data_IF_597998640528
#
_entry.id   IF_597998640528
#
_cell.length_a   1.000
_cell.length_b   1.000
_cell.length_c   1.000
_cell.angle_alpha   90.00
_cell.angle_beta   90.00
_cell.angle_gamma   90.00
#
_symmetry.space_group_name_H-M   'P 1'
#
loop_
_entity.id
_entity.type
_entity.pdbx_description
1 polymer ?
#
# COMPACT_ATOMS: atom_id res chain seq x y z
N UNK A 1 -13.99 -40.79 -51.20
CA UNK A 1 -14.18 -39.49 -50.96
C UNK A 1 -13.99 -38.46 -49.43
N UNK A 2 -13.50 -38.06 -49.71
CA UNK A 2 -12.35 -38.22 -48.01
C UNK A 2 -12.85 -36.79 -47.65
N UNK A 3 -14.38 -36.89 -46.39
CA UNK A 3 -14.44 -35.79 -45.57
C UNK A 3 -14.08 -35.40 -44.24
N UNK A 4 -12.71 -34.76 -44.78
CA UNK A 4 -12.08 -34.13 -43.63
C UNK A 4 -12.68 -33.23 -42.72
N UNK A 5 -13.81 -33.38 -41.73
CA UNK A 5 -14.70 -32.09 -41.05
C UNK A 5 -13.46 -31.52 -40.53
N UNK A 6 -13.52 -30.41 -40.99
CA UNK A 6 -12.79 -28.92 -40.83
C UNK A 6 -13.14 -28.44 -39.90
N UNK A 7 -12.76 -29.07 -38.07
CA UNK A 7 -13.51 -28.47 -36.75
C UNK A 7 -12.95 -27.65 -36.61
N UNK A 8 -13.82 -26.29 -36.65
CA UNK A 8 -13.37 -25.03 -36.12
C UNK A 8 -12.24 -24.45 -35.25
N UNK A 9 -11.26 -24.63 -35.06
CA UNK A 9 -10.54 -23.78 -33.90
C UNK A 9 -11.45 -22.54 -33.22
N UNK A 10 -11.66 -23.04 -32.14
CA UNK A 10 -12.34 -22.39 -31.02
C UNK A 10 -11.66 -21.01 -30.88
N UNK A 11 -12.05 -20.60 -30.61
CA UNK A 11 -11.16 -18.95 -29.71
C UNK A 11 -10.35 -19.07 -28.00
N UNK A 12 -9.12 -19.02 -28.36
CA UNK A 12 -7.81 -19.22 -27.28
C UNK A 12 -8.40 -18.26 -26.32
N UNK A 13 -8.27 -19.02 -25.17
CA UNK A 13 -8.58 -18.26 -23.81
C UNK A 13 -7.67 -16.72 -23.44
N UNK A 14 -6.72 -16.86 -24.51
CA UNK A 14 -5.75 -15.36 -24.09
C UNK A 14 -6.71 -14.14 -25.25
N UNK A 15 -7.40 -14.57 -25.89
CA UNK A 15 -8.42 -13.99 -26.08
C UNK A 15 -9.81 -13.01 -25.12
N UNK A 16 -9.67 -13.93 -24.84
CA UNK A 16 -10.72 -13.51 -23.45
C UNK A 16 -10.18 -12.77 -22.78
N UNK A 17 -9.01 -13.10 -22.46
CA UNK A 17 -7.75 -12.24 -21.11
C UNK A 17 -7.13 -11.16 -21.96
N UNK A 18 -7.17 -10.90 -23.03
CA UNK A 18 -7.28 -9.75 -23.81
C UNK A 18 -8.44 -8.72 -23.90
N UNK A 19 -9.85 -9.05 -24.18
CA UNK A 19 -11.08 -8.68 -23.99
C UNK A 19 -11.53 -8.20 -22.64
N UNK A 20 -11.00 -8.64 -21.67
CA UNK A 20 -10.56 -8.64 -20.00
C UNK A 20 -9.66 -7.40 -20.06
N UNK A 21 -8.44 -7.46 -20.00
CA UNK A 21 -7.83 -6.01 -20.43
C UNK A 21 -7.98 -5.12 -20.78
N UNK A 22 -8.92 -5.18 -22.15
CA UNK A 22 -9.75 -3.72 -22.71
C UNK A 22 -10.75 -2.97 -21.22
N UNK A 23 -12.03 -3.93 -21.65
CA UNK A 23 -12.65 -3.81 -20.75
C UNK A 23 -12.10 -3.27 -18.98
N UNK A 24 -10.97 -3.50 -18.66
CA UNK A 24 -10.52 -3.11 -17.02
C UNK A 24 -10.31 -1.43 -17.89
N UNK A 25 -9.45 -1.49 -18.78
CA UNK A 25 -9.09 0.08 -18.77
C UNK A 25 -10.21 0.62 -19.67
N UNK A 26 -11.58 0.26 -20.19
CA UNK A 26 -12.59 1.27 -20.36
C UNK A 26 -13.19 1.59 -18.96
N UNK A 27 -13.42 0.44 -17.85
CA UNK A 27 -14.15 0.35 -16.74
C UNK A 27 -13.53 1.58 -15.99
N UNK A 28 -12.27 1.77 -16.01
CA UNK A 28 -10.75 2.68 -15.17
C UNK A 28 -11.24 3.68 -15.70
N UNK A 29 -11.36 4.01 -16.74
CA UNK A 29 -11.65 5.02 -17.39
C UNK A 29 -12.84 5.71 -17.74
N UNK A 30 -14.13 5.20 -17.53
CA UNK A 30 -15.06 5.50 -17.37
C UNK A 30 -15.50 5.46 -16.06
N UNK A 31 -15.04 4.95 -15.29
CA UNK A 31 -15.27 4.73 -13.83
C UNK A 31 -16.26 4.06 -13.35
N UNK A 32 -16.45 2.71 -14.41
CA UNK A 32 -17.94 2.06 -14.77
C UNK A 32 -18.13 1.09 -14.78
N UNK A 33 -18.51 0.03 -14.52
CA UNK A 33 -18.53 -1.70 -14.55
C UNK A 33 -18.86 -2.51 -15.63
N UNK A 34 -20.26 -1.81 -16.08
CA UNK A 34 -20.38 -2.47 -17.63
C UNK A 34 -19.57 -2.96 -18.65
N UNK A 35 -18.96 -2.26 -18.92
CA UNK A 35 -17.85 -3.13 -19.79
C UNK A 35 -17.17 -4.69 -19.17
N UNK A 36 -16.92 -4.72 -17.52
CA UNK A 36 -16.29 -5.57 -17.47
C UNK A 36 -17.79 -6.72 -16.76
N UNK A 37 -18.86 -6.34 -16.72
CA UNK A 37 -19.91 -7.17 -16.41
C UNK A 37 -20.71 -8.12 -17.34
N UNK A 38 -20.29 -7.39 -19.08
CA UNK A 38 -20.09 -7.92 -20.15
C UNK A 38 -19.31 -9.03 -20.15
N UNK A 39 -18.13 -9.59 -19.59
CA UNK A 39 -17.19 -10.66 -20.22
C UNK A 39 -17.17 -11.28 -19.01
N UNK A 40 -17.76 -10.98 -17.63
CA UNK A 40 -16.92 -11.57 -16.06
C UNK A 40 -18.47 -12.40 -16.00
N UNK A 41 -18.52 -13.27 -15.64
CA UNK A 41 -19.64 -14.18 -15.52
C UNK A 41 -19.64 -14.68 -14.00
N UNK A 42 -19.39 -13.99 -12.94
CA UNK A 42 -18.97 -13.57 -11.28
C UNK A 42 -20.32 -12.96 -10.68
N UNK A 43 -21.60 -12.72 -10.87
CA UNK A 43 -22.46 -11.80 -9.93
C UNK A 43 -22.12 -11.14 -9.32
N UNK A 44 -21.19 -11.98 -7.72
CA UNK A 44 -20.39 -11.50 -6.64
C UNK A 44 -19.56 -10.12 -7.25
N UNK A 45 -18.50 -10.28 -8.03
CA UNK A 45 -17.65 -9.76 -8.26
C UNK A 45 -18.39 -8.53 -9.07
N UNK A 46 -19.20 -8.94 -10.22
CA UNK A 46 -19.53 -7.43 -10.77
C UNK A 46 -20.46 -6.43 -10.03
N UNK A 47 -21.18 -7.10 -8.94
CA UNK A 47 -21.93 -5.92 -7.70
C UNK A 47 -20.45 -5.51 -7.16
N UNK A 48 -19.28 -6.43 -6.80
CA UNK A 48 -18.64 -5.67 -5.71
C UNK A 48 -17.87 -4.36 -6.53
N UNK A 49 -17.63 -4.74 -8.44
CA UNK A 49 -17.03 -3.98 -8.73
C UNK A 49 -17.47 -2.54 -9.42
N UNK A 50 -19.23 -2.79 -9.28
CA UNK A 50 -20.58 -1.84 -9.60
C UNK A 50 -19.94 -0.94 -8.56
N UNK A 51 -20.07 -1.21 -7.05
CA UNK A 51 -20.08 -0.66 -6.06
C UNK A 51 -19.02 0.25 -6.09
N UNK A 52 -17.55 -0.64 -6.22
CA UNK A 52 -16.71 0.09 -5.94
C UNK A 52 -16.13 1.37 -7.15
N UNK A 53 -16.57 1.01 -8.05
CA UNK A 53 -16.20 1.82 -9.73
C UNK A 53 -17.49 2.98 -9.13
N UNK A 54 -18.74 3.05 -8.77
CA UNK A 54 -19.65 4.10 -8.20
C UNK A 54 -19.19 5.33 -7.58
N UNK A 55 -18.10 4.46 -6.36
CA UNK A 55 -17.88 5.46 -5.24
C UNK A 55 -16.28 6.31 -5.93
N UNK A 56 -15.67 5.91 -6.80
CA UNK A 56 -14.65 6.21 -7.81
C UNK A 56 -15.17 7.22 -8.63
N UNK A 57 -16.32 6.71 -9.81
CA UNK A 57 -17.02 7.71 -10.59
C UNK A 57 -17.64 9.42 -9.64
N UNK A 58 -18.08 9.06 -8.09
CA UNK A 58 -18.38 9.89 -7.23
C UNK A 58 -17.44 10.90 -6.81
N UNK A 59 -16.44 10.17 -6.87
CA UNK A 59 -15.05 11.04 -6.68
C UNK A 59 -14.36 11.80 -7.27
N UNK A 60 -14.61 11.03 -8.45
CA UNK A 60 -14.21 12.08 -9.55
C UNK A 60 -15.05 12.93 -9.79
N UNK A 61 -15.94 12.73 -10.04
CA UNK A 61 -16.89 14.17 -10.33
C UNK A 61 -17.03 15.00 -8.93
N UNK A 62 -16.69 14.70 -7.92
CA UNK A 62 -16.64 15.87 -6.78
C UNK A 62 -15.38 16.83 -6.97
N UNK A 63 -14.37 15.69 -7.28
CA UNK A 63 -12.74 16.91 -7.38
C UNK A 63 -12.94 17.34 -8.60
N UNK A 64 -13.92 17.18 -9.59
CA UNK A 64 -13.48 17.84 -11.19
C UNK A 64 -12.50 16.68 -11.79
N UNK A 65 -12.38 15.86 -11.48
CA UNK A 65 -11.50 15.17 -12.06
C UNK A 65 -11.77 14.54 -13.89
N UNK A 66 -10.46 14.81 -14.66
CA UNK A 66 -10.82 14.43 -16.15
C UNK A 66 -10.47 13.09 -16.66
N UNK A 67 -10.64 12.58 -16.47
CA UNK A 67 -9.63 10.70 -17.10
C UNK A 67 -9.53 11.40 -18.27
N UNK A 68 -8.02 11.10 -18.63
CA UNK A 68 -7.40 11.00 -19.78
C UNK A 68 -6.99 9.65 -20.89
N UNK A 69 -6.95 8.57 -19.51
CA UNK A 69 -5.99 7.11 -20.27
C UNK A 69 -5.64 6.60 -19.02
N UNK A 70 -6.74 4.89 -19.05
CA UNK A 70 -5.97 3.97 -18.23
C UNK A 70 -5.16 2.81 -19.24
N UNK A 71 -4.34 2.98 -18.57
CA UNK A 71 -3.46 1.77 -19.52
C UNK A 71 -2.97 0.49 -18.21
N UNK A 72 -3.35 -1.14 -18.80
CA UNK A 72 -3.29 -1.79 -18.15
C UNK A 72 -1.80 -2.54 -18.73
N UNK A 73 -0.63 -3.27 -18.34
CA UNK A 73 0.22 -3.81 -18.55
C UNK A 73 0.28 -5.11 -17.92
N UNK A 74 -0.10 -5.89 -18.07
CA UNK A 74 0.12 -6.97 -17.73
C UNK A 74 1.59 -8.66 -17.92
N UNK A 75 1.60 -8.91 -17.06
CA UNK A 75 2.72 -10.07 -17.19
C UNK A 75 1.85 -11.22 -16.25
N UNK A 76 1.82 -12.70 -17.20
CA UNK A 76 1.87 -13.77 -17.20
C UNK A 76 2.65 -14.56 -16.28
N UNK A 77 2.16 -15.09 -15.34
CA UNK A 77 3.48 -15.74 -14.47
C UNK A 77 2.98 -17.32 -14.55
N UNK A 78 2.02 -17.70 -14.40
CA UNK A 78 1.34 -18.96 -14.32
C UNK A 78 0.03 -19.23 -15.50
N UNK A 79 0.21 -20.47 -16.22
CA UNK A 79 -1.41 -20.63 -16.51
C UNK A 79 -1.39 -21.99 -16.48
N UNK A 80 -2.82 -22.56 -16.05
CA UNK A 80 -2.71 -24.07 -15.91
C UNK A 80 -3.90 -24.51 -16.68
N UNK A 81 -3.60 -24.91 -18.01
CA UNK A 81 -4.42 -25.51 -18.97
C UNK A 81 -4.86 -26.73 -18.35
N UNK A 82 -6.18 -26.97 -18.90
CA UNK A 82 -7.02 -28.65 -18.37
C UNK A 82 -7.83 -28.37 -19.69
N UNK A 83 -8.74 -28.83 -19.79
CA UNK A 83 -9.78 -29.51 -20.99
C UNK A 83 -10.97 -28.62 -21.36
N UNK A 84 -11.13 -28.29 -20.34
CA UNK A 84 -12.49 -26.89 -20.85
C UNK A 84 -12.11 -25.11 -19.29
N UNK A 85 -11.15 -26.02 -18.34
CA UNK A 85 -11.03 -24.65 -17.76
C UNK A 85 -9.49 -24.48 -17.83
N UNK A 86 -8.98 -23.00 -17.92
CA UNK A 86 -7.75 -22.50 -17.64
C UNK A 86 -8.00 -21.28 -16.38
N UNK A 87 -6.68 -21.80 -15.59
CA UNK A 87 -6.54 -21.21 -14.42
C UNK A 87 -4.81 -20.02 -14.44
N UNK A 88 -5.18 -18.92 -14.46
CA UNK A 88 -4.06 -17.81 -15.09
C UNK A 88 -3.77 -16.72 -13.37
N UNK A 89 -2.46 -17.36 -13.47
CA UNK A 89 -1.85 -16.09 -12.67
C UNK A 89 -1.15 -14.94 -13.20
N UNK A 90 -1.75 -13.73 -12.90
CA UNK A 90 -0.99 -12.67 -13.49
C UNK A 90 -0.85 -11.27 -12.49
N UNK A 91 0.25 -10.77 -12.89
CA UNK A 91 0.85 -9.61 -12.23
C UNK A 91 0.15 -8.12 -13.11
N UNK A 92 -0.33 -7.24 -12.52
CA UNK A 92 0.14 -5.90 -13.91
C UNK A 92 -0.27 -5.08 -13.08
N UNK A 93 0.26 -3.72 -14.22
CA UNK A 93 0.67 -2.40 -13.44
C UNK A 93 -0.48 -1.41 -14.19
N UNK A 94 -1.21 -1.32 -13.60
CA UNK A 94 -2.28 -0.49 -13.71
C UNK A 94 -1.54 1.05 -13.73
N UNK A 95 -1.59 1.97 -15.11
CA UNK A 95 -1.17 3.53 -14.89
C UNK A 95 -2.66 4.44 -15.27
N UNK A 96 -2.81 5.14 -14.36
CA UNK A 96 -3.95 5.66 -14.69
C UNK A 96 -3.98 7.76 -14.56
N UNK A 97 -4.09 8.29 -16.05
CA UNK A 97 -3.71 9.51 -16.03
C UNK A 97 -4.45 10.32 -16.12
N UNK A 98 -4.69 10.98 -15.52
CA UNK A 98 -6.10 12.37 -15.37
C UNK A 98 -5.78 14.04 -15.45
N UNK A 99 -6.54 14.77 -15.75
CA UNK A 99 -6.22 16.27 -15.47
C UNK A 99 -6.62 16.53 -13.74
N UNK A 100 -6.08 17.24 -13.47
CA UNK A 100 -7.12 18.30 -12.55
C UNK A 100 -6.44 19.37 -12.49
N UNK A 101 -7.29 20.55 -11.78
CA UNK A 101 -7.40 22.00 -12.07
C UNK A 101 -5.71 22.51 -13.16
N UNK A 102 -5.84 22.49 -14.26
CA UNK A 102 -5.11 22.08 -15.29
C UNK A 102 -3.49 21.60 -15.42
N UNK A 103 -2.90 20.25 -14.17
CA UNK A 103 -2.43 19.83 -14.39
C UNK A 103 -2.65 18.36 -14.44
N UNK A 104 -1.54 17.71 -15.06
CA UNK A 104 -1.52 16.40 -15.34
C UNK A 104 -1.42 15.38 -14.34
N UNK A 105 -1.51 14.21 -13.93
CA UNK A 105 -1.20 13.94 -12.47
C UNK A 105 -1.47 12.10 -12.96
N UNK A 106 -0.17 11.30 -13.03
CA UNK A 106 -0.20 9.93 -13.06
C UNK A 106 -0.30 8.94 -11.73
N UNK A 107 -1.36 8.20 -11.67
CA UNK A 107 -1.13 7.00 -10.75
C UNK A 107 -1.18 6.06 -11.45
N UNK A 108 0.19 5.19 -10.79
CA UNK A 108 0.03 4.23 -10.65
C UNK A 108 -0.40 2.64 -9.73
N UNK A 109 -0.39 1.58 -9.68
CA UNK A 109 -0.56 0.23 -8.70
C UNK A 109 -0.21 -0.78 -9.79
N UNK A 110 0.51 -1.33 -8.50
CA UNK A 110 0.71 -3.30 -9.13
C UNK A 110 -0.28 -3.64 -8.26
N UNK A 111 -0.94 -5.02 -9.29
CA UNK A 111 -1.70 -5.88 -8.43
C UNK A 111 -1.47 -7.36 -8.89
N UNK A 112 -1.43 -8.48 -8.38
CA UNK A 112 -1.70 -10.17 -8.97
C UNK A 112 -3.17 -10.16 -8.48
N UNK A 113 -3.47 -10.90 -9.66
CA UNK A 113 -4.79 -11.89 -9.96
C UNK A 113 -4.91 -12.86 -9.93
N UNK A 114 -5.78 -14.13 -9.82
CA UNK A 114 -5.89 -15.08 -10.56
C UNK A 114 -6.84 -14.95 -10.81
N UNK A 115 -7.24 -15.15 -12.18
CA UNK A 115 -8.42 -15.98 -13.11
C UNK A 115 -8.56 -17.24 -13.87
N UNK A 116 -10.29 -17.68 -13.53
CA UNK A 116 -10.22 -18.28 -13.93
C UNK A 116 -11.37 -18.53 -14.92
N UNK A 117 -10.81 -19.27 -16.44
CA UNK A 117 -11.42 -19.17 -17.46
C UNK A 117 -12.16 -20.19 -17.73
N UNK A 118 -13.51 -20.58 -18.05
CA UNK A 118 -14.25 -21.82 -18.72
C UNK A 118 -15.07 -21.86 -20.20
N UNK A 119 -14.40 -22.73 -20.69
CA UNK A 119 -14.80 -22.66 -21.96
C UNK A 119 -16.32 -23.45 -22.03
N UNK A 120 -17.14 -22.23 -22.45
CA UNK A 120 -18.73 -22.44 -23.05
C UNK A 120 -18.87 -21.83 -24.62
N UNK A 121 -19.31 -23.74 -24.80
CA UNK A 121 -19.60 -23.54 -26.14
C UNK A 121 -18.14 -23.39 -26.96
N UNK A 122 -18.13 -22.38 -28.10
CA UNK A 122 -17.24 -21.97 -28.68
C UNK A 122 -16.26 -20.61 -28.52
N UNK A 123 -16.96 -20.15 -27.01
CA UNK A 123 -15.81 -18.75 -26.16
C UNK A 123 -15.47 -19.25 -25.16
N UNK A 124 -14.57 -18.70 -24.62
CA UNK A 124 -13.47 -18.16 -23.21
C UNK A 124 -14.77 -17.45 -22.32
N UNK A 125 -14.89 -17.63 -20.90
CA UNK A 125 -15.74 -16.85 -19.93
C UNK A 125 -14.77 -16.69 -19.10
N UNK A 126 -15.01 -15.76 -18.92
CA UNK A 126 -14.45 -15.29 -17.17
C UNK A 126 -15.47 -15.82 -15.88
N UNK A 127 -14.94 -16.64 -14.96
CA UNK A 127 -15.89 -17.17 -14.13
C UNK A 127 -15.86 -17.18 -12.67
N UNK A 128 -14.17 -16.63 -12.51
CA UNK A 128 -13.41 -16.54 -11.73
C UNK A 128 -12.45 -15.51 -11.38
N UNK A 129 -12.38 -14.49 -10.70
CA UNK A 129 -11.27 -13.65 -10.15
C UNK A 129 -10.89 -13.54 -8.22
N UNK A 130 -9.85 -13.74 -7.92
CA UNK A 130 -9.60 -13.76 -6.71
C UNK A 130 -8.47 -12.55 -6.76
N UNK A 131 -7.99 -11.74 -6.22
CA UNK A 131 -7.47 -11.01 -6.41
C UNK A 131 -6.53 -11.48 -4.82
N UNK A 132 -4.47 -11.76 -5.78
CA UNK A 132 -3.91 -12.06 -4.55
C UNK A 132 -3.56 -11.16 -3.36
N UNK A 133 -3.52 -10.10 -3.45
CA UNK A 133 -2.97 -9.04 -2.85
C UNK A 133 -4.20 -7.66 -1.80
N UNK A 134 -4.98 -8.87 -1.76
CA UNK A 134 -5.94 -7.85 -0.67
C UNK A 134 -5.15 -7.28 0.28
N UNK A 135 -4.99 -5.89 0.78
CA UNK A 135 -5.01 -5.06 1.51
C UNK A 135 -5.64 -5.80 3.04
N UNK A 136 -7.06 -5.82 2.84
CA UNK A 136 -7.84 -6.17 4.15
C UNK A 136 -7.60 -7.74 4.53
N UNK A 137 -7.56 -8.97 3.56
CA UNK A 137 -7.66 -10.06 4.25
C UNK A 137 -6.14 -10.57 4.95
N UNK A 138 -4.98 -9.86 3.82
CA UNK A 138 -3.70 -10.52 4.62
C UNK A 138 -3.64 -9.46 5.76
N UNK A 139 -3.71 -8.20 6.06
CA UNK A 139 -3.34 -7.90 7.44
C UNK A 139 -4.32 -8.58 8.30
N UNK A 140 -5.74 -9.11 8.07
CA UNK A 140 -6.57 -9.54 9.27
C UNK A 140 -5.81 -11.31 9.42
N UNK A 141 -5.08 -11.97 8.68
CA UNK A 141 -4.19 -12.81 8.89
C UNK A 141 -3.09 -12.66 9.59
N UNK A 142 -2.38 -11.19 9.06
CA UNK A 142 -1.26 -11.14 10.20
C UNK A 142 -1.59 -10.81 11.67
N UNK A 143 -3.13 -10.10 11.66
CA UNK A 143 -3.40 -9.57 13.22
C UNK A 143 -3.90 -10.97 13.61
N UNK A 144 -4.09 -11.92 13.29
CA UNK A 144 -4.41 -12.93 14.06
C UNK A 144 -3.07 -13.23 14.82
N UNK A 145 -2.28 -13.78 14.55
CA UNK A 145 -0.69 -13.57 14.98
C UNK A 145 -0.19 -12.43 16.38
N UNK A 146 -0.70 -11.28 16.01
CA UNK A 146 -0.28 -10.48 17.03
C UNK A 146 -0.95 -10.31 18.26
N UNK A 147 -0.34 -10.49 19.38
CA UNK A 147 -1.02 -10.02 20.69
C UNK A 147 -1.71 -8.97 21.24
N UNK A 148 -3.03 -8.84 21.30
CA UNK A 148 -3.89 -8.08 21.42
C UNK A 148 -3.06 -6.56 22.76
N UNK A 149 -2.81 -7.87 23.46
CA UNK A 149 -1.96 -7.22 25.64
C UNK A 149 -0.66 -6.84 24.72
N UNK A 150 -0.16 -6.00 23.93
CA UNK A 150 1.72 -5.40 24.16
C UNK A 150 1.65 -4.79 22.35
N UNK A 151 0.99 -4.79 21.78
CA UNK A 151 1.10 -3.89 20.94
C UNK A 151 1.59 -2.65 20.61
N UNK A 152 1.66 -1.65 21.29
CA UNK A 152 2.37 -0.44 22.42
C UNK A 152 1.78 -0.11 23.89
N UNK A 153 3.01 -0.04 24.59
CA UNK A 153 2.64 0.12 25.78
C UNK A 153 3.43 1.66 26.02
N UNK A 154 3.22 3.35 26.01
CA UNK A 154 3.39 4.00 26.24
C UNK A 154 4.32 4.33 27.33
N UNK A 155 3.71 3.56 28.20
CA UNK A 155 4.55 3.60 30.20
C UNK A 155 5.65 2.80 30.29
N UNK A 156 6.03 1.90 29.25
CA UNK A 156 7.44 1.55 29.09
C UNK A 156 8.31 2.30 28.93
N UNK A 157 8.56 3.77 28.64
CA UNK A 157 10.02 4.14 28.47
C UNK A 157 10.56 4.11 29.91
N UNK A 158 10.21 3.75 30.96
CA UNK A 158 10.91 3.68 31.99
C UNK A 158 11.90 2.61 31.94
N UNK A 159 12.97 2.61 31.26
CA UNK A 159 13.69 1.76 31.20
C UNK A 159 15.26 2.00 29.88
N UNK A 160 16.02 3.43 30.81
CA UNK A 160 17.02 3.58 29.65
C UNK A 160 18.21 2.76 29.88
N UNK A 161 17.88 1.36 28.74
CA UNK A 161 19.11 0.77 28.57
C UNK A 161 20.02 1.43 28.24
N UNK A 162 21.16 2.14 28.39
CA UNK A 162 22.29 3.06 28.12
C UNK A 162 23.34 1.78 27.00
N UNK A 163 23.25 1.34 26.05
CA UNK A 163 24.28 0.55 25.19
C UNK A 163 25.91 0.90 26.21
N UNK A 164 26.48 -0.25 26.66
CA UNK A 164 27.89 0.08 27.16
C UNK A 164 28.69 0.56 25.85
N UNK A 165 28.77 2.00 26.11
CA UNK A 165 29.72 2.68 24.79
C UNK A 165 30.84 3.51 26.32
N UNK A 166 32.06 2.51 26.12
CA UNK A 166 33.27 3.15 26.52
C UNK A 166 33.74 4.66 26.51
N UNK A 167 33.17 5.26 27.15
CA UNK A 167 33.30 6.06 26.94
C UNK A 167 35.02 6.95 27.45
N UNK A 168 35.90 6.34 27.33
CA UNK A 168 37.51 6.24 27.25
C UNK A 168 37.86 6.83 25.70
N UNK A 169 37.32 6.73 25.09
CA UNK A 169 37.68 7.31 23.51
C UNK A 169 37.39 8.73 23.18
N UNK A 170 36.58 9.06 23.95
CA UNK A 170 35.53 10.16 24.02
C UNK A 170 35.96 11.33 24.59
N UNK A 171 37.09 11.34 25.33
CA UNK A 171 37.76 12.20 25.80
C UNK A 171 38.38 12.96 25.48
N UNK A 172 39.17 13.52 23.96
CA UNK A 172 40.09 14.31 23.55
C UNK A 172 39.66 15.64 22.54
N UNK A 173 38.31 15.88 22.56
CA UNK A 173 38.03 17.09 21.86
C UNK A 173 36.50 17.91 23.06
N UNK A 174 36.46 18.99 23.52
CA UNK A 174 35.80 19.02 24.48
C UNK A 174 34.14 19.76 23.46
N UNK A 175 33.32 19.20 23.74
CA UNK A 175 32.49 20.11 23.77
C UNK A 175 31.25 19.46 24.56
N UNK A 176 30.31 19.65 25.58
CA UNK A 176 29.42 19.59 26.23
C UNK A 176 28.25 18.70 25.45
N UNK A 177 27.72 17.52 25.47
CA UNK A 177 26.63 16.83 24.77
C UNK A 177 25.65 17.65 24.70
N UNK A 178 25.28 18.80 23.92
CA UNK A 178 24.27 19.44 23.29
C UNK A 178 23.78 18.63 23.09
N UNK A 179 22.55 18.09 23.08
CA UNK A 179 21.50 17.32 22.27
C UNK A 179 21.22 17.82 20.96
N UNK A 180 22.07 17.19 20.26
CA UNK A 180 22.00 16.91 18.74
C UNK A 180 20.40 17.10 18.26
N UNK A 181 19.85 17.84 18.33
CA UNK A 181 18.50 18.07 17.03
C UNK A 181 18.82 17.51 16.02
N UNK A 182 18.13 15.88 15.70
CA UNK A 182 17.98 15.34 13.87
C UNK A 182 17.06 16.58 13.45
N UNK A 183 17.50 16.87 12.24
CA UNK A 183 16.67 17.22 10.93
C UNK A 183 15.99 16.38 10.00
N UNK A 184 14.84 16.08 9.85
CA UNK A 184 13.93 15.46 9.50
C UNK A 184 14.05 15.51 7.84
N UNK A 185 13.99 15.77 6.72
CA UNK A 185 14.76 15.74 5.54
C UNK A 185 13.34 14.98 4.91
N UNK A 186 12.26 15.63 4.61
CA UNK A 186 11.23 15.34 3.92
C UNK A 186 11.40 15.12 2.14
N UNK A 187 12.05 15.56 1.64
CA UNK A 187 12.36 15.40 0.37
C UNK A 187 13.47 13.83 -0.05
N UNK A 188 14.42 13.99 1.12
CA UNK A 188 14.99 12.58 1.18
C UNK A 188 13.53 11.32 1.72
N UNK A 189 12.54 11.59 1.99
CA UNK A 189 12.14 10.82 2.47
C UNK A 189 10.90 10.06 1.20
N UNK A 190 10.77 11.29 0.59
CA UNK A 190 9.80 11.84 -0.93
C UNK A 190 10.44 10.82 -1.40
N UNK A 191 12.02 10.96 -1.93
CA UNK A 191 12.75 10.35 -3.05
C UNK A 191 12.53 8.78 -3.03
N UNK A 192 13.31 8.56 -1.62
CA UNK A 192 13.18 7.07 -1.11
C UNK A 192 11.74 6.01 -1.53
N UNK A 193 10.55 6.89 -1.06
CA UNK A 193 9.32 6.07 -1.51
C UNK A 193 8.96 6.11 -2.47
N UNK A 194 9.45 7.33 -3.76
CA UNK A 194 9.40 7.34 -5.03
C UNK A 194 10.23 6.16 -5.70
N UNK A 195 11.20 6.21 -5.09
CA UNK A 195 12.33 4.83 -5.56
C UNK A 195 11.78 3.82 -5.86
N UNK A 196 11.39 3.30 -4.38
CA UNK A 196 11.13 2.00 -4.01
C UNK A 196 9.59 1.56 -4.23
N UNK A 197 8.48 2.67 -4.69
CA UNK A 197 7.23 2.00 -4.69
C UNK A 197 6.47 0.68 -5.09
N UNK A 198 7.20 0.13 -6.17
CA UNK A 198 6.82 -0.80 -6.77
C UNK A 198 7.58 -2.09 -6.62
N UNK A 199 8.45 -2.32 -5.75
CA UNK A 199 9.48 -3.23 -5.35
C UNK A 199 10.45 -3.06 -3.89
N UNK A 200 10.58 -4.07 -3.42
CA UNK A 200 11.65 -4.15 -2.06
C UNK A 200 12.68 -3.62 -2.03
N UNK A 201 12.97 -2.90 -1.00
CA UNK A 201 14.44 -2.65 -1.13
C UNK A 201 15.37 -3.61 -0.08
N UNK A 202 16.08 -4.14 -0.91
CA UNK A 202 17.08 -5.24 -0.63
C UNK A 202 17.50 -4.98 0.90
N UNK A 203 18.42 -4.06 1.25
CA UNK A 203 18.64 -3.62 2.80
C UNK A 203 17.64 -4.27 4.06
N UNK A 204 16.75 -3.86 3.47
CA UNK A 204 15.51 -4.56 4.37
C UNK A 204 15.25 -5.88 4.07
N UNK A 205 14.76 -6.73 4.90
CA UNK A 205 14.26 -8.01 5.05
C UNK A 205 12.76 -7.67 4.30
N UNK A 206 12.31 -8.76 3.28
CA UNK A 206 10.99 -8.72 3.08
C UNK A 206 9.84 -9.40 4.06
N UNK A 207 8.52 -8.28 4.07
CA UNK A 207 7.33 -8.62 4.41
C UNK A 207 6.49 -9.04 4.14
N UNK A 208 5.64 -10.32 4.45
CA UNK A 208 4.57 -10.56 3.31
C UNK A 208 3.19 -9.55 3.41
N UNK A 209 3.26 -8.81 4.47
CA UNK A 209 2.52 -7.35 5.11
C UNK A 209 3.55 -6.34 5.17
N UNK A 210 4.02 -5.28 4.32
CA UNK A 210 4.99 -4.09 4.61
C UNK A 210 4.42 -2.74 4.50
N UNK A 211 2.99 -2.61 4.27
CA UNK A 211 2.79 -1.33 4.00
C UNK A 211 3.57 -0.59 5.37
N UNK A 212 3.49 -0.74 6.71
CA UNK A 212 3.82 -0.14 7.68
C UNK A 212 5.64 0.14 7.36
N UNK A 213 6.08 -1.14 7.04
CA UNK A 213 7.71 -1.31 7.03
C UNK A 213 8.41 -0.23 6.29
N UNK A 214 7.17 -0.29 5.17
CA UNK A 214 7.94 0.72 3.69
C UNK A 214 7.39 2.20 4.45
N UNK A 215 6.23 2.92 4.90
CA UNK A 215 6.38 3.99 5.73
C UNK A 215 7.39 4.22 6.33
N UNK A 216 7.89 3.10 7.64
CA UNK A 216 9.00 3.42 8.47
C UNK A 216 10.19 3.04 7.38
N UNK A 217 10.58 2.83 6.61
CA UNK A 217 12.20 3.02 5.63
C UNK A 217 12.06 4.63 4.99
N UNK A 218 11.11 5.08 4.56
CA UNK A 218 10.63 5.92 3.81
C UNK A 218 10.82 7.26 4.94
N UNK A 219 10.38 6.90 6.35
CA UNK A 219 10.56 7.98 7.77
C UNK A 219 12.27 7.90 8.06
N UNK A 220 12.72 6.54 7.49
CA UNK A 220 14.44 6.44 8.11
C UNK A 220 15.06 7.22 7.35
N UNK A 221 14.85 6.92 5.66
CA UNK A 221 15.49 7.59 5.09
C UNK A 221 15.30 8.92 4.74
N UNK A 222 14.33 9.60 5.73
CA UNK A 222 14.81 10.95 5.47
C UNK A 222 15.52 11.18 7.28
N UNK A 223 15.66 10.74 7.50
CA UNK A 223 16.97 11.05 8.78
C UNK A 223 15.95 10.73 10.24
N UNK A 224 14.79 10.45 10.20
CA UNK A 224 14.36 9.98 11.75
C UNK A 224 14.93 9.04 12.47
N UNK A 225 15.53 9.34 13.67
CA UNK A 225 16.25 8.42 14.20
C UNK A 225 15.64 7.73 14.81
N UNK A 226 16.15 6.46 14.77
CA UNK A 226 15.32 5.11 15.50
C UNK A 226 15.77 4.97 16.85
N UNK A 227 14.64 4.18 17.68
CA UNK A 227 14.27 4.15 19.29
C UNK A 227 14.60 2.99 19.48
N UNK A 228 15.79 2.95 19.54
CA UNK A 228 16.41 1.33 19.84
C UNK A 228 16.11 0.78 21.31
N UNK A 229 14.98 -0.25 21.73
CA UNK A 229 15.09 -0.86 22.86
C UNK A 229 15.40 -2.52 23.21
N UNK A 230 15.54 -2.79 21.97
CA UNK A 230 15.69 -4.46 22.23
C UNK A 230 14.26 -5.38 22.16
N UNK A 231 13.42 -4.47 21.92
CA UNK A 231 11.65 -5.17 22.81
C UNK A 231 10.95 -5.02 21.78
N UNK A 232 10.26 -6.02 20.87
CA UNK A 232 9.55 -5.99 20.20
C UNK A 232 8.39 -5.09 20.03
N UNK A 233 7.76 -4.87 21.44
CA UNK A 233 6.71 -3.64 22.15
C UNK A 233 6.87 -2.53 22.31
N UNK A 234 8.62 -2.13 22.45
CA UNK A 234 8.45 -0.49 22.72
C UNK A 234 9.64 0.01 21.59
N UNK A 235 9.92 1.23 21.32
CA UNK A 235 10.50 2.12 20.90
C UNK A 235 9.97 2.21 19.28
N UNK A 236 10.65 2.70 18.12
CA UNK A 236 10.19 2.59 16.89
C UNK A 236 12.05 2.16 16.25
N UNK A 237 12.49 0.99 15.86
CA UNK A 237 13.41 0.25 15.62
C UNK A 237 13.69 -1.06 14.33
N UNK A 238 14.93 -0.66 13.47
CA UNK A 238 15.16 -2.26 12.63
C UNK A 238 16.48 -2.36 13.21
N UNK A 239 16.75 -3.90 13.00
CA UNK A 239 18.02 -4.54 13.08
C UNK A 239 18.38 -5.50 12.25
N UNK A 240 17.72 -5.93 11.59
CA UNK A 240 17.80 -6.71 10.02
C UNK A 240 17.33 -8.48 11.06
N UNK A 241 18.17 -9.15 10.88
CA UNK A 241 17.55 -10.53 11.07
C UNK A 241 18.90 -11.01 11.65
N UNK A 242 19.08 -11.98 12.94
CA UNK A 242 19.84 -12.73 13.89
C UNK A 242 19.55 -14.60 13.50
N UNK A 243 19.90 -15.00 13.09
CA UNK A 243 19.63 -16.46 12.36
C UNK A 243 18.28 -16.50 12.40
N UNK A 244 17.36 -17.52 12.58
CA UNK A 244 15.85 -17.05 12.28
C UNK A 244 15.07 -15.88 13.12
N UNK A 245 15.46 -15.04 13.63
CA UNK A 245 15.03 -14.01 14.73
C UNK A 245 14.73 -12.59 13.73
N UNK A 246 13.85 -12.82 13.34
CA UNK A 246 13.51 -10.76 13.03
C UNK A 246 13.88 -10.00 14.49
N UNK A 247 14.70 -9.09 14.05
CA UNK A 247 14.94 -7.73 15.08
C UNK A 247 14.10 -6.29 14.61
N UNK A 248 13.22 -6.32 14.83
CA UNK A 248 11.91 -4.88 14.53
C UNK A 248 11.27 -4.64 15.81
N UNK A 249 11.01 -3.66 16.04
CA UNK A 249 9.08 -3.30 17.06
C UNK A 249 8.39 -3.42 16.04
N UNK A 250 7.13 -4.01 17.13
CA UNK A 250 5.94 -3.78 16.21
C UNK A 250 5.56 -2.42 15.61
N UNK A 251 6.16 -0.85 16.54
CA UNK A 251 6.05 0.16 15.54
C UNK A 251 6.75 -0.01 14.56
N UNK A 252 7.38 -0.80 13.90
CA UNK A 252 8.15 -0.58 12.44
C UNK A 252 7.56 -1.39 11.69
N UNK A 253 6.74 -2.04 11.76
CA UNK A 253 6.18 -3.07 10.82
C UNK A 253 4.69 -2.90 11.22
N UNK A 254 3.68 -3.14 11.85
CA UNK A 254 2.44 -3.28 12.40
C UNK A 254 1.56 -1.59 12.07
N UNK A 255 0.41 -1.41 11.79
CA UNK A 255 -0.38 -0.24 11.07
C UNK A 255 -0.57 0.53 12.63
N UNK A 256 -1.43 -0.54 13.36
CA UNK A 256 -1.84 -0.07 14.79
C UNK A 256 -0.38 0.08 15.77
N UNK A 257 0.42 -0.20 16.00
CA UNK A 257 1.63 0.03 16.16
C UNK A 257 2.35 1.44 15.63
N UNK A 258 2.79 1.56 14.76
CA UNK A 258 2.74 3.12 14.29
C UNK A 258 2.25 3.86 14.75
N UNK A 259 0.93 3.96 14.35
CA UNK A 259 -0.29 4.62 14.29
C UNK A 259 0.01 5.60 16.11
N UNK A 260 0.17 4.28 17.10
CA UNK A 260 -0.12 4.63 18.13
C UNK A 260 1.62 5.16 19.37
N UNK A 261 2.32 4.81 18.27
CA UNK A 261 3.63 4.79 18.86
C UNK A 261 4.35 6.77 18.57
N UNK A 262 3.87 6.97 16.66
CA UNK A 262 4.23 8.23 16.57
C UNK A 262 3.99 9.41 17.29
N UNK A 263 2.36 9.59 18.09
CA UNK A 263 2.28 10.83 18.75
C UNK A 263 1.87 11.00 19.86
N UNK A 264 2.44 9.71 20.85
CA UNK A 264 3.18 9.52 22.04
C UNK A 264 4.79 9.75 22.08
N UNK A 265 5.36 9.24 21.53
CA UNK A 265 6.76 9.29 21.57
C UNK A 265 7.43 10.23 22.06
N UNK A 266 7.87 10.65 22.58
CA UNK A 266 8.87 12.33 22.85
C UNK A 266 10.02 11.90 23.14
N UNK A 267 10.35 11.09 22.38
CA UNK A 267 11.67 11.31 21.91
C UNK A 267 12.47 10.11 20.39
N UNK A 268 13.32 10.85 19.35
CA UNK A 268 13.15 10.47 18.15
C UNK A 268 11.60 10.61 17.17
N UNK A 269 11.74 9.26 16.46
CA UNK A 269 10.61 9.71 15.67
C UNK A 269 9.26 10.28 16.15
N UNK A 270 8.62 11.42 16.04
CA UNK A 270 7.76 11.96 16.80
C UNK A 270 6.83 12.70 15.56
N UNK A 271 5.09 12.92 15.74
CA UNK A 271 4.42 13.52 15.16
C UNK A 271 3.44 13.97 16.13
N UNK A 272 2.59 14.61 15.48
CA UNK A 272 0.90 14.85 15.66
C UNK A 272 -0.55 14.64 15.02
N UNK A 273 -1.08 14.47 16.01
CA UNK A 273 -2.71 13.70 14.69
C UNK A 273 -3.12 15.14 14.41
N UNK A 274 -3.00 15.30 13.09
CA UNK A 274 -4.27 16.89 12.73
C UNK A 274 -5.83 16.38 12.41
N UNK A 275 -5.99 17.23 11.90
CA UNK A 275 -7.55 17.64 11.67
C UNK A 275 -8.34 16.73 10.63
N UNK A 276 -7.41 17.09 9.11
CA UNK A 276 -7.49 16.77 8.10
C UNK A 276 -6.38 16.37 7.21
N UNK A 277 -6.83 15.63 5.89
CA UNK A 277 -5.73 15.75 5.29
C UNK A 277 -5.18 16.44 4.36
N UNK A 278 -5.92 17.94 4.08
CA UNK A 278 -5.34 19.31 3.74
C UNK A 278 -4.18 19.88 4.64
N UNK A 279 -4.51 19.23 5.63
CA UNK A 279 -3.13 19.94 6.62
C UNK A 279 -2.42 18.94 6.52
N UNK A 280 -1.80 17.53 5.41
CA UNK A 280 -0.52 16.68 5.17
C UNK A 280 -0.06 17.46 4.24
N UNK A 281 1.66 17.60 4.66
CA UNK A 281 2.61 17.80 3.39
C UNK A 281 3.12 16.66 2.91
N UNK A 282 3.86 16.26 1.93
CA UNK A 282 4.80 15.14 1.59
C UNK A 282 6.16 15.06 3.16
N UNK A 283 6.17 13.55 3.08
CA UNK A 283 7.01 13.32 4.16
C UNK A 283 5.83 12.85 5.43
N UNK A 284 4.47 13.40 5.31
CA UNK A 284 3.61 12.35 6.30
C UNK A 284 3.17 11.60 6.26
N UNK A 285 2.34 10.93 7.25
CA UNK A 285 1.56 9.57 7.18
C UNK A 285 0.05 9.50 7.01
N UNK A 286 -0.36 8.87 6.26
CA UNK A 286 -1.76 8.88 6.81
C UNK A 286 -2.08 7.01 7.51
N UNK A 287 -2.97 6.57 8.40
CA UNK A 287 -3.54 5.48 8.82
C UNK A 287 -4.82 5.30 8.38
N UNK A 288 -4.65 3.85 8.09
CA UNK A 288 -6.50 3.54 7.77
C UNK A 288 -7.14 2.42 8.43
N UNK A 289 -7.93 2.87 9.35
CA UNK A 289 -8.99 1.74 9.67
C UNK A 289 -10.34 1.44 8.81
N UNK A 290 -9.77 0.08 8.18
CA UNK A 290 -10.80 0.27 7.61
C UNK A 290 -12.38 -0.28 7.67
N UNK A 291 -12.62 -0.98 9.28
CA UNK A 291 -13.22 -1.63 9.70
C UNK A 291 -14.59 -0.76 10.41
N UNK A 292 -13.68 0.65 10.75
CA UNK A 292 -14.06 1.78 12.03
C UNK A 292 -13.91 0.89 13.29
N UNK A 293 -13.13 0.13 14.00
CA UNK A 293 -12.95 -0.78 15.33
C UNK A 293 -12.02 0.50 16.02
N UNK A 294 -11.60 1.29 15.56
CA UNK A 294 -10.33 2.11 16.25
C UNK A 294 -8.84 1.00 16.21
N UNK A 295 -8.96 -0.10 15.32
CA UNK A 295 -8.10 -0.80 14.88
C UNK A 295 -7.35 -0.41 13.32
N UNK A 296 -6.06 0.07 13.70
CA UNK A 296 -5.65 0.58 11.96
C UNK A 296 -4.79 -0.58 11.07
N UNK A 297 -5.33 -0.65 10.22
CA UNK A 297 -4.98 -2.01 9.44
C UNK A 297 -4.20 -1.09 8.23
N UNK A 298 -3.96 -0.29 7.72
CA UNK A 298 -2.96 -0.10 6.75
C UNK A 298 -1.88 1.28 7.20
N UNK A 299 -1.14 1.73 6.82
CA UNK A 299 -0.44 2.98 6.85
C UNK A 299 0.10 3.46 5.00
N UNK A 300 -0.17 4.59 5.01
CA UNK A 300 0.44 5.10 3.48
C UNK A 300 1.41 6.34 4.08
N UNK A 301 2.39 6.87 2.83
CA UNK A 301 3.22 8.18 2.52
C UNK A 301 2.56 9.11 1.69
N UNK A 302 2.64 10.24 2.47
CA UNK A 302 3.11 11.57 1.73
C UNK A 302 4.03 11.49 0.56
N UNK A 303 3.61 11.77 -0.74
CA UNK A 303 4.81 12.01 -1.52
C UNK A 303 4.54 13.49 -2.37
N UNK A 304 3.21 13.82 -2.28
CA UNK A 304 2.78 14.90 -2.91
C UNK A 304 1.34 15.30 -2.84
N UNK A 305 1.08 16.78 -3.24
CA UNK A 305 0.05 17.04 -2.95
C UNK A 305 -0.54 17.07 -4.64
N UNK A 306 -2.32 16.85 -4.84
CA UNK A 306 -2.93 17.42 -6.32
C UNK A 306 -2.50 19.00 -6.26
N UNK A 307 -3.72 19.37 -7.48
CA UNK A 307 -3.83 20.99 -7.69
C UNK A 307 -5.08 21.46 -6.70
N UNK A 308 -5.71 20.98 -6.13
CA UNK A 308 -6.57 21.06 -4.44
C UNK A 308 -5.70 21.04 -3.71
N UNK A 309 -4.52 20.88 -3.55
CA UNK A 309 -3.87 20.65 -2.53
C UNK A 309 -4.06 19.37 -1.71
N UNK A 310 -4.92 18.31 -1.76
CA UNK A 310 -5.17 17.13 -1.53
C UNK A 310 -4.03 16.25 -1.75
N UNK A 311 -3.50 15.30 -0.51
CA UNK A 311 -2.56 14.13 -0.64
C UNK A 311 -2.16 13.33 -1.93
N UNK A 312 -1.63 13.06 -2.25
CA UNK A 312 -0.93 11.90 -3.14
C UNK A 312 0.21 10.93 -2.36
N UNK A 313 -0.44 10.29 -2.49
CA UNK A 313 0.48 8.89 -1.14
C UNK A 313 0.83 7.83 -2.23
N UNK A 314 1.78 7.12 -1.30
CA UNK A 314 2.99 5.86 -2.22
C UNK A 314 2.50 4.96 -1.10
N UNK A 315 2.31 3.32 -1.38
CA UNK A 315 1.85 2.52 0.03
C UNK A 315 2.16 1.24 -0.68
N UNK A 316 2.55 -0.03 -0.09
CA UNK A 316 2.63 -1.09 -0.25
C UNK A 316 1.69 -2.27 0.18
N UNK A 317 1.75 -3.84 0.13
CA UNK A 317 1.10 -4.75 0.46
C UNK A 317 -0.13 -4.62 -1.25
N UNK A 318 -0.34 -3.47 -1.63
CA UNK A 318 -0.69 -2.87 -3.23
C UNK A 318 0.07 -1.69 -3.35
N UNK A 319 0.99 -2.48 -4.00
CA UNK A 319 2.46 -1.00 -4.45
C UNK A 319 1.46 -0.34 -5.30
N UNK A 320 1.30 1.43 -4.86
CA UNK A 320 0.83 2.22 -4.99
C UNK A 320 1.53 3.53 -5.15
N UNK A 321 1.68 4.08 -6.24
CA UNK A 321 2.04 5.05 -6.27
C UNK A 321 1.06 6.85 -7.23
N UNK A 322 1.22 8.08 -6.42
CA UNK A 322 0.59 9.09 -6.37
C UNK A 322 -0.82 8.46 -6.25
N UNK A 323 -0.73 7.33 -5.22
CA UNK A 323 -2.64 7.55 -5.57
C UNK A 323 -3.01 8.85 -4.40
N UNK A 324 -4.75 8.89 -4.96
CA UNK A 324 -5.71 9.96 -4.11
C UNK A 324 -5.68 9.17 -2.45
N UNK A 325 -5.09 10.31 -1.88
CA UNK A 325 -5.14 9.80 -0.23
C UNK A 325 -6.38 8.83 0.21
N UNK A 326 -8.19 9.28 -0.09
CA UNK A 326 -8.95 8.39 0.43
C UNK A 326 -9.34 7.17 0.56
N UNK A 327 -8.54 6.33 -0.56
CA UNK A 327 -8.36 4.84 -0.53
C UNK A 327 -9.67 4.58 -1.29
N UNK A 328 -10.69 5.31 -1.69
CA UNK A 328 -12.20 5.05 -1.99
C UNK A 328 -12.15 3.44 -3.16
N UNK A 329 -11.37 3.55 -3.89
CA UNK A 329 -10.87 2.35 -4.77
C UNK A 329 -10.39 1.59 -4.74
N UNK A 330 -9.66 1.74 -3.55
CA UNK A 330 -9.13 -0.18 -2.74
C UNK A 330 -10.47 -1.02 -2.47
N UNK A 331 -10.42 -2.64 -2.68
CA UNK A 331 -11.27 -3.55 -2.32
C UNK A 331 -11.35 -3.70 -0.56
N UNK A 332 -10.36 -2.71 0.37
CA UNK A 332 -10.62 -2.46 1.20
C UNK A 332 -11.30 -1.51 2.23
N UNK A 333 -11.45 -0.34 1.37
CA UNK A 333 -12.34 0.35 1.71
C UNK A 333 -13.74 0.47 1.82
N UNK A 334 -13.99 0.74 3.11
CA UNK A 334 -15.58 0.83 3.14
C UNK A 334 -16.34 2.16 4.41
N UNK A 335 -17.32 2.52 3.72
CA UNK A 335 -18.18 3.33 4.66
C UNK A 335 -17.79 3.85 6.20
N UNK A 336 -17.41 2.28 6.47
CA UNK A 336 -17.07 2.42 8.16
C UNK A 336 -15.43 3.30 8.23
N UNK A 337 -15.07 3.17 7.18
CA UNK A 337 -13.54 3.96 7.33
C UNK A 337 -13.41 4.91 7.75
N UNK A 338 -12.23 4.86 8.73
CA UNK A 338 -11.67 5.60 9.94
C UNK A 338 -10.64 6.38 8.98
N UNK A 339 -9.69 7.83 9.20
CA UNK A 339 -8.15 8.34 9.10
C UNK A 339 -8.13 8.38 9.89
N UNK A 340 -6.45 8.29 10.40
CA UNK A 340 -5.91 9.51 11.41
C UNK A 340 -4.61 9.94 10.37
N UNK A 341 -4.54 11.64 10.47
CA UNK A 341 -3.45 12.16 9.62
C UNK A 341 -2.54 12.51 10.45
N UNK A 342 -0.73 12.09 10.39
CA UNK A 342 0.01 12.17 10.74
C UNK A 342 1.01 13.16 10.37
N UNK A 343 0.92 14.45 11.36
CA UNK A 343 1.90 15.16 10.38
C UNK A 343 3.32 14.89 11.39
N UNK A 344 4.56 14.89 10.39
CA UNK A 344 5.76 14.40 11.06
C UNK A 344 6.60 15.82 11.60
N UNK A 345 7.02 15.56 12.66
CA UNK A 345 8.31 16.89 13.36
C UNK A 345 9.44 16.78 12.56
N UNK A 346 9.74 18.18 11.95
CA UNK A 346 10.45 18.38 11.20
C UNK A 346 12.11 18.18 12.43
N UNK A 347 12.03 18.79 13.59
CA UNK A 347 13.26 18.63 14.29
C UNK A 347 12.98 17.31 15.25
N UNK A 348 13.75 16.86 15.66
CA UNK A 348 13.77 15.77 16.75
C UNK A 348 14.87 14.99 17.22
N UNK A 349 14.66 15.12 18.91
CA UNK A 349 15.66 15.00 19.77
C UNK A 349 16.21 13.34 19.52
N UNK A 350 17.72 13.37 19.69
CA UNK A 350 18.20 11.61 19.73
C UNK A 350 17.74 10.98 20.95
#
# INVERSE_FOLDING_TARGET
>A
MTGALLGGKGMSWKTALYDYLNARNSAETEASAGALAEIIHNDRFNEESDIRLARVHENRRHRGVKALRGETRLKLHQAREQSEQVVADLDYVRRFTYELGGREYNECIVSAERITFVETGRRWRITGIEIRESERERIREMYSWVPEDGIYTPAGEISSSQPYLNYSILNQVGTYPGYRKKIYDRNRAVKYADLWWDRYNPAFAELEVDCTSYVSQCLFAGGAPMNYTGKRTSGWWYAGQQGSRELWSYSWAVAQALQLYIPASRKGLRGTIVSSAAELRPGDCISYDWDGDGRFQHNTFVTALDAAGMPLVNAHTVSSKHRYWDYKDSHAWTDRTRYAFVRIADEMDE
#
